data_IF_659341110931
#
_entry.id   IF_659341110931
#
_cell.length_a   1.000
_cell.length_b   1.000
_cell.length_c   1.000
_cell.angle_alpha   90.00
_cell.angle_beta   90.00
_cell.angle_gamma   90.00
#
_symmetry.space_group_name_H-M   'P 1'
#
loop_
_entity.id
_entity.type
_entity.pdbx_description
1 polymer ?
#
# COMPACT_ATOMS: atom_id res chain seq x y z
N UNK A 1 -38.61 12.42 1.71
CA UNK A 1 -37.52 12.37 0.27
C UNK A 1 -38.77 13.19 -0.61
N UNK A 2 -39.62 13.15 -1.48
CA UNK A 2 -39.88 13.81 -2.79
C UNK A 2 -40.34 15.51 -2.42
N UNK A 3 -40.07 16.41 -1.26
CA UNK A 3 -39.86 17.70 -0.74
C UNK A 3 -38.77 18.64 -1.24
N UNK A 4 -37.51 17.53 -0.47
CA UNK A 4 -36.40 18.04 -0.82
C UNK A 4 -36.11 18.42 -2.24
N UNK A 5 -36.56 16.98 -3.12
CA UNK A 5 -35.80 17.22 -4.22
C UNK A 5 -36.66 17.99 -5.21
N UNK A 6 -38.08 18.19 -4.94
CA UNK A 6 -38.74 19.39 -5.77
C UNK A 6 -37.70 20.06 -5.18
N UNK A 7 -37.89 21.07 -4.36
CA UNK A 7 -36.93 22.20 -3.82
C UNK A 7 -35.91 22.47 -4.46
N UNK A 8 -35.02 21.36 -4.64
CA UNK A 8 -33.82 21.19 -5.80
C UNK A 8 -33.88 21.94 -6.75
N UNK A 9 -35.02 20.80 -7.51
CA UNK A 9 -35.00 21.56 -8.49
C UNK A 9 -36.11 22.67 -9.41
N UNK A 10 -36.55 23.07 -8.52
CA UNK A 10 -36.78 24.24 -8.77
C UNK A 10 -35.93 25.69 -8.44
N UNK A 11 -35.24 25.35 -7.15
CA UNK A 11 -33.98 26.64 -7.29
C UNK A 11 -33.15 26.31 -8.45
N UNK A 12 -32.58 25.10 -9.07
CA UNK A 12 -31.79 24.89 -10.09
C UNK A 12 -32.34 25.38 -11.60
N UNK A 13 -33.51 25.22 -11.67
CA UNK A 13 -34.37 26.22 -12.68
C UNK A 13 -34.34 27.77 -12.53
N UNK A 14 -33.90 28.03 -11.45
CA UNK A 14 -34.02 29.65 -11.21
C UNK A 14 -32.70 30.09 -11.69
N UNK A 15 -31.59 29.32 -10.95
CA UNK A 15 -30.24 29.41 -10.99
C UNK A 15 -29.52 28.38 -11.49
N UNK A 16 -29.03 28.16 -13.08
CA UNK A 16 -28.37 27.38 -13.56
C UNK A 16 -27.07 26.99 -12.71
N UNK A 17 -26.74 27.98 -11.69
CA UNK A 17 -25.40 27.80 -11.07
C UNK A 17 -25.91 26.88 -10.02
N UNK A 18 -26.87 27.37 -9.61
CA UNK A 18 -27.51 26.55 -7.69
C UNK A 18 -27.38 24.97 -7.67
N UNK A 19 -26.44 24.20 -8.08
CA UNK A 19 -26.15 22.61 -7.66
C UNK A 19 -26.12 22.65 -6.32
N UNK A 20 -27.53 21.80 -6.02
CA UNK A 20 -26.64 21.22 -4.33
C UNK A 20 -26.13 21.03 -4.53
N UNK A 21 -25.02 21.34 -3.63
CA UNK A 21 -23.43 20.65 -2.99
C UNK A 21 -23.84 19.66 -1.69
N UNK A 22 -23.71 18.76 -1.84
CA UNK A 22 -24.00 17.62 -1.01
C UNK A 22 -22.63 18.27 0.00
N UNK A 23 -22.93 18.61 1.18
CA UNK A 23 -22.35 18.33 2.25
C UNK A 23 -21.97 17.15 2.91
N UNK A 24 -21.40 15.97 2.29
CA UNK A 24 -20.72 14.72 2.69
C UNK A 24 -19.62 15.33 3.34
N UNK A 25 -19.65 14.87 4.38
CA UNK A 25 -18.84 15.08 5.59
C UNK A 25 -17.27 14.52 5.11
N UNK A 26 -16.29 15.15 5.77
CA UNK A 26 -15.03 14.68 5.14
C UNK A 26 -14.59 13.05 5.04
N UNK A 27 -13.82 13.00 3.73
CA UNK A 27 -13.68 11.74 3.35
C UNK A 27 -12.48 11.12 4.81
N UNK A 28 -12.43 10.63 5.61
CA UNK A 28 -11.47 10.21 6.10
C UNK A 28 -10.84 8.60 5.82
N UNK A 29 -10.21 8.76 4.33
CA UNK A 29 -9.87 8.04 3.68
C UNK A 29 -8.81 7.54 4.06
N UNK A 30 -7.99 6.05 4.55
CA UNK A 30 -6.44 6.18 4.22
C UNK A 30 -5.68 6.35 2.87
N UNK A 31 -4.59 6.80 3.04
CA UNK A 31 -4.01 7.53 1.74
C UNK A 31 -3.67 5.86 1.30
N UNK A 32 -3.58 5.06 1.88
CA UNK A 32 -3.04 3.95 1.21
C UNK A 32 -4.62 3.43 0.06
N UNK A 33 -5.48 4.26 -0.02
CA UNK A 33 -6.07 3.68 -0.88
C UNK A 33 -5.67 4.17 -2.67
N UNK A 34 -4.84 5.06 -2.56
CA UNK A 34 -3.95 5.44 -3.97
C UNK A 34 -3.42 3.67 -4.26
N UNK A 35 -3.90 3.36 -5.13
CA UNK A 35 -3.04 2.09 -5.70
C UNK A 35 -1.68 2.40 -5.79
N UNK A 36 -1.12 3.29 -6.85
CA UNK A 36 -0.09 3.70 -6.99
C UNK A 36 0.75 3.52 -5.80
N UNK A 37 0.78 4.43 -4.88
CA UNK A 37 1.19 4.24 -3.81
C UNK A 37 1.50 3.23 -2.80
N UNK A 38 0.65 2.16 -2.79
CA UNK A 38 0.34 0.84 -2.52
C UNK A 38 1.74 0.16 -2.84
N UNK A 39 1.67 0.12 -4.20
CA UNK A 39 2.43 -0.80 -5.30
C UNK A 39 4.04 0.09 -5.53
N UNK A 40 4.10 1.19 -5.02
CA UNK A 40 5.63 2.02 -4.49
C UNK A 40 6.37 1.24 -3.10
N UNK A 41 5.46 1.01 -2.44
CA UNK A 41 5.31 0.53 -1.01
C UNK A 41 5.80 -0.77 -1.19
N UNK A 42 5.22 -1.80 -1.67
CA UNK A 42 5.66 -3.34 -2.07
C UNK A 42 6.72 -3.37 -2.96
N UNK A 43 7.39 -2.52 -3.92
CA UNK A 43 8.58 -2.69 -4.35
C UNK A 43 9.91 -1.86 -3.84
N UNK A 44 9.36 -1.23 -2.84
CA UNK A 44 10.78 -0.54 -1.94
C UNK A 44 10.91 -2.08 -0.51
N UNK A 45 10.00 -1.80 -0.31
CA UNK A 45 9.75 -3.50 1.23
C UNK A 45 10.22 -4.49 -0.05
N UNK A 46 10.14 -5.21 -1.52
CA UNK A 46 10.95 -6.32 -1.96
C UNK A 46 12.17 -5.73 -2.06
N UNK A 47 12.51 -4.55 -2.52
CA UNK A 47 14.40 -4.55 -2.32
C UNK A 47 15.11 -4.19 -1.15
N UNK A 48 14.53 -4.37 -0.11
CA UNK A 48 14.94 -4.33 1.04
C UNK A 48 15.19 -6.27 1.64
N UNK A 49 14.46 -7.00 1.23
CA UNK A 49 14.78 -8.90 0.72
C UNK A 49 13.93 -8.77 1.70
N UNK A 50 14.23 -10.48 2.14
CA UNK A 50 13.08 -11.43 3.45
C UNK A 50 12.83 -10.75 4.66
N UNK A 51 13.81 -9.67 5.05
CA UNK A 51 13.43 -9.78 7.15
C UNK A 51 12.91 -7.98 6.36
N UNK A 52 11.86 -7.76 5.82
CA UNK A 52 10.57 -6.40 6.24
C UNK A 52 10.31 -6.28 7.68
N UNK A 53 9.91 -5.18 7.80
CA UNK A 53 9.36 -4.50 9.18
C UNK A 53 8.32 -3.64 9.02
N UNK A 54 7.39 -3.07 9.94
CA UNK A 54 6.74 -1.94 9.65
C UNK A 54 7.07 -0.95 9.90
N UNK A 55 8.91 -1.05 10.05
CA UNK A 55 9.19 0.28 10.53
C UNK A 55 10.10 0.88 9.34
N UNK A 56 10.03 -0.65 8.24
CA UNK A 56 10.77 0.37 7.02
C UNK A 56 10.01 1.09 6.40
N UNK A 57 7.88 1.01 6.08
CA UNK A 57 7.34 1.40 5.58
C UNK A 57 7.14 3.02 6.58
N UNK A 58 7.50 2.95 7.74
CA UNK A 58 7.53 4.40 8.07
C UNK A 58 8.67 4.87 7.78
N UNK A 59 9.92 4.69 7.87
CA UNK A 59 11.16 5.40 7.68
C UNK A 59 10.63 5.44 5.82
N UNK A 60 10.46 4.57 4.88
CA UNK A 60 10.00 5.09 3.49
C UNK A 60 9.21 6.39 3.23
N UNK A 61 8.38 6.20 4.53
CA UNK A 61 7.13 7.36 4.59
C UNK A 61 7.51 8.68 4.81
N UNK A 62 8.55 8.37 5.83
CA UNK A 62 9.59 9.48 6.50
C UNK A 62 10.49 10.37 5.35
N UNK A 63 10.43 9.69 4.06
CA UNK A 63 11.34 10.83 3.20
C UNK A 63 10.92 11.79 2.79
N UNK A 64 11.40 12.84 2.63
CA UNK A 64 11.24 13.65 2.31
C UNK A 64 10.64 14.34 0.71
N UNK A 65 11.16 12.88 0.07
CA UNK A 65 10.77 13.24 -1.29
C UNK A 65 9.41 12.60 -1.73
N UNK A 66 8.79 11.60 -0.73
CA UNK A 66 7.27 11.09 -0.24
C UNK A 66 6.66 12.00 0.26
N UNK A 67 7.11 12.98 1.34
CA UNK A 67 6.13 13.97 2.00
C UNK A 67 5.65 14.94 1.45
N UNK A 68 6.63 15.57 0.26
CA UNK A 68 6.50 16.71 -0.71
C UNK A 68 5.20 16.30 -1.62
N UNK A 69 5.68 15.29 -2.20
CA UNK A 69 4.76 14.52 -3.27
C UNK A 69 3.33 14.69 -2.53
N UNK A 70 3.15 13.71 -1.40
CA UNK A 70 1.71 13.55 -0.83
C UNK A 70 1.55 15.11 -0.01
N UNK A 71 2.09 15.60 0.02
CA UNK A 71 1.87 16.97 0.85
C UNK A 71 1.43 16.86 2.40
N UNK A 72 2.39 15.89 3.11
CA UNK A 72 2.12 15.39 4.21
C UNK A 72 3.04 16.00 5.22
N UNK A 73 2.34 16.40 6.56
CA UNK A 73 3.24 17.70 7.53
C UNK A 73 3.60 16.27 8.35
N UNK A 74 3.49 15.01 8.49
CA UNK A 74 4.13 14.06 9.44
C UNK A 74 3.98 12.70 8.97
N UNK A 75 4.73 12.37 8.99
CA UNK A 75 5.56 10.55 8.97
C UNK A 75 4.08 9.97 9.53
N UNK A 76 3.86 9.07 8.67
CA UNK A 76 2.81 7.54 9.58
C UNK A 76 3.26 7.30 10.95
N UNK A 77 2.54 6.98 11.72
CA UNK A 77 2.52 5.95 12.53
C UNK A 77 3.03 4.55 12.74
N UNK A 78 4.02 3.87 13.59
CA UNK A 78 4.02 2.40 13.21
C UNK A 78 2.89 1.69 13.49
N UNK A 79 1.53 2.59 14.18
CA UNK A 79 -0.04 1.30 14.44
C UNK A 79 0.01 1.58 12.69
N UNK A 80 -0.43 3.08 12.05
CA UNK A 80 -0.86 3.33 10.65
C UNK A 80 -0.04 2.25 9.67
N UNK A 81 1.57 2.14 9.70
CA UNK A 81 2.02 1.29 9.09
C UNK A 81 1.78 0.08 9.10
N UNK A 82 1.31 -1.11 10.13
CA UNK A 82 0.96 -2.04 10.78
C UNK A 82 -0.39 -2.48 10.25
N UNK A 83 -1.38 -1.49 10.46
CA UNK A 83 -2.25 -1.41 9.05
C UNK A 83 -2.41 -1.90 7.80
N UNK A 84 -1.86 -0.67 7.35
CA UNK A 84 -1.32 -1.02 6.11
C UNK A 84 -0.74 -2.34 5.33
N UNK A 85 0.23 -2.75 6.05
CA UNK A 85 0.71 -3.85 5.76
C UNK A 85 0.02 -4.97 6.07
N UNK A 86 -0.92 -4.98 6.64
CA UNK A 86 -2.16 -5.81 6.80
C UNK A 86 -3.00 -5.82 5.75
N UNK A 87 -3.15 -4.65 5.28
CA UNK A 87 -4.37 -4.37 4.20
C UNK A 87 -3.41 -4.96 2.91
N UNK A 88 -2.48 -4.43 2.29
CA UNK A 88 -1.47 -5.44 1.95
C UNK A 88 -1.30 -6.29 1.62
N UNK A 89 -1.95 -7.10 2.74
CA UNK A 89 -2.10 -8.47 2.74
C UNK A 89 -0.88 -9.00 3.14
N UNK A 90 0.31 -8.49 3.46
CA UNK A 90 1.96 -8.92 4.20
C UNK A 90 1.08 -10.07 5.63
N UNK A 91 1.98 -11.00 5.72
CA UNK A 91 1.72 -12.05 6.65
C UNK A 91 2.93 -11.88 7.44
N UNK A 92 2.83 -11.92 9.01
CA UNK A 92 4.14 -12.29 9.80
C UNK A 92 3.73 -13.69 10.12
N UNK A 93 4.30 -14.60 9.75
CA UNK A 93 4.53 -16.55 9.66
C UNK A 93 6.14 -16.55 9.89
N UNK A 94 6.16 -17.08 10.72
CA UNK A 94 7.43 -18.06 10.78
C UNK A 94 7.36 -19.30 8.62
N UNK A 95 8.42 -18.93 8.14
CA UNK A 95 8.21 -20.33 7.20
C UNK A 95 8.42 -21.69 7.94
N UNK A 96 7.06 -22.69 7.49
CA UNK A 96 6.87 -23.86 8.01
C UNK A 96 8.10 -24.39 7.41
N UNK A 97 9.16 -25.31 8.57
CA UNK A 97 10.40 -25.56 7.86
C UNK A 97 10.27 -26.66 7.46
N UNK A 98 10.65 -26.90 6.16
CA UNK A 98 10.63 -28.17 5.57
C UNK A 98 9.99 -27.60 3.84
N UNK A 99 10.22 -26.26 3.75
CA UNK A 99 9.69 -25.18 2.26
C UNK A 99 11.18 -25.00 1.73
N UNK A 100 11.75 -25.41 1.33
CA UNK A 100 12.87 -24.86 0.72
C UNK A 100 12.27 -23.12 -0.93
N UNK A 101 12.33 -22.60 0.03
CA UNK A 101 12.05 -21.44 -0.96
C UNK A 101 13.30 -20.78 -1.52
N UNK A 102 14.41 -20.67 -1.16
CA UNK A 102 15.79 -20.19 -1.55
C UNK A 102 16.47 -21.77 -2.30
N UNK A 103 16.14 -21.75 -3.52
CA UNK A 103 17.07 -22.66 -4.34
C UNK A 103 18.58 -22.59 -3.85
N UNK A 104 18.69 -22.57 -2.69
CA UNK A 104 20.17 -22.69 -1.78
C UNK A 104 20.24 -24.52 -2.53
N UNK A 105 21.08 -24.53 -3.21
CA UNK A 105 21.68 -25.65 -4.71
C UNK A 105 22.86 -25.80 -3.87
N UNK A 106 23.17 -26.59 -2.84
CA UNK A 106 24.37 -26.76 -2.19
C UNK A 106 25.29 -26.62 -3.04
N UNK A 107 26.63 -26.56 -2.50
CA UNK A 107 27.58 -26.23 -3.42
C UNK A 107 28.28 -27.59 -4.18
N UNK A 108 28.05 -28.66 -3.31
CA UNK A 108 28.27 -29.79 -3.85
C UNK A 108 27.28 -30.65 -5.01
N UNK A 109 25.89 -29.83 -4.65
CA UNK A 109 24.76 -30.43 -5.63
C UNK A 109 25.08 -29.52 -7.08
N UNK A 110 25.23 -27.86 -6.85
CA UNK A 110 25.80 -27.27 -8.01
C UNK A 110 27.12 -28.00 -8.71
N UNK A 111 28.52 -28.45 -8.28
CA UNK A 111 29.84 -29.09 -8.52
C UNK A 111 29.27 -30.18 -9.28
N UNK A 112 28.11 -31.14 -8.85
CA UNK A 112 28.03 -32.04 -9.61
C UNK A 112 27.23 -32.19 -11.12
N UNK A 113 26.14 -30.74 -10.69
CA UNK A 113 25.64 -30.61 -11.93
C UNK A 113 26.62 -29.90 -13.47
N UNK A 114 27.45 -29.65 -12.42
CA UNK A 114 27.77 -28.76 -13.78
C UNK A 114 29.59 -29.17 -14.14
N UNK A 115 29.90 -30.08 -13.34
CA UNK A 115 30.81 -30.62 -13.82
C UNK A 115 30.79 -32.36 -13.69
N UNK A 116 29.87 -33.20 -13.37
CA UNK A 116 29.62 -34.53 -13.40
C UNK A 116 28.57 -34.92 -14.22
N UNK A 117 27.24 -34.50 -14.31
CA UNK A 117 26.23 -34.55 -14.62
C UNK A 117 26.33 -34.65 -16.34
N UNK A 118 26.96 -33.64 -17.14
CA UNK A 118 27.66 -33.35 -18.47
C UNK A 118 28.55 -33.71 -18.66
N UNK A 119 29.53 -35.18 -19.54
CA UNK A 119 30.35 -35.31 -19.95
C UNK A 119 30.49 -34.42 -21.09
#
# INVERSE_FOLDING_TARGET
MSRRLREWAIAFMKDDANLPTAEYGKFNGSVLKDEDLAQEIHLYLQSLGPFISAQDVVNYMSSEEVKTRLNLKHGISLRTAQRWMKQMKYRWTAEPKGMYSDGHEREDVVNYRQNVFLP
#
